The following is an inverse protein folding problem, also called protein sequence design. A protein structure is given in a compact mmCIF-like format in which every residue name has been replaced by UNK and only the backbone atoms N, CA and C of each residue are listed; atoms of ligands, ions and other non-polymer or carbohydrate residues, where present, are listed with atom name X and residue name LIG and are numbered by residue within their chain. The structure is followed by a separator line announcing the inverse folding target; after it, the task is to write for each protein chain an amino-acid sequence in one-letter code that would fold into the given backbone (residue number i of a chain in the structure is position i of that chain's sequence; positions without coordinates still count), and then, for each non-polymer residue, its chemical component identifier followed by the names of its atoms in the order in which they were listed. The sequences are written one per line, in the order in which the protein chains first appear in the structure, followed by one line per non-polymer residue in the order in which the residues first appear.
data_IF_315567564623
#
_entry.id   IF_315567564623
#
_cell.length_a   1.000
_cell.length_b   1.000
_cell.length_c   1.000
_cell.angle_alpha   90.00
_cell.angle_beta   90.00
_cell.angle_gamma   90.00
#
_symmetry.space_group_name_H-M   'P 1'
#
loop_
_entity.id
_entity.type
_entity.pdbx_description
1 polymer ?
#
# COMPACT_ATOMS: atom_id res chain seq x y z
N UNK A 1 -5.86 12.86 2.31
CA UNK A 1 -4.32 13.26 2.06
C UNK A 1 -4.27 12.14 0.75
N UNK A 2 -3.67 12.27 -0.58
CA UNK A 2 -2.99 11.79 -1.67
C UNK A 2 -2.03 11.42 -1.17
N UNK A 3 -1.27 10.17 -1.43
CA UNK A 3 0.12 9.26 -1.43
C UNK A 3 0.19 8.76 -3.04
N UNK A 4 1.26 9.00 -3.38
CA UNK A 4 1.85 7.98 -4.25
C UNK A 4 3.42 7.40 -3.99
N UNK A 5 3.39 5.86 -3.60
CA UNK A 5 4.44 5.39 -3.62
C UNK A 5 4.88 4.60 -4.54
N UNK A 6 6.28 4.04 -4.62
CA UNK A 6 6.65 2.61 -5.64
C UNK A 6 6.65 1.88 -4.64
N UNK A 7 5.85 0.74 -4.69
CA UNK A 7 6.44 -0.70 -4.36
C UNK A 7 6.83 -1.72 -4.85
N UNK A 8 7.64 -2.84 -4.50
CA UNK A 8 8.73 -3.44 -4.84
C UNK A 8 7.54 -5.23 -5.13
N UNK A 9 7.54 -5.26 -6.37
CA UNK A 9 6.91 -6.58 -6.43
C UNK A 9 7.85 -7.43 -6.80
N UNK A 10 8.57 -8.90 -6.03
CA UNK A 10 9.00 -9.94 -6.07
C UNK A 10 8.74 -11.21 -6.20
N UNK A 11 8.96 -11.28 -7.64
CA UNK A 11 8.05 -12.37 -7.85
C UNK A 11 9.09 -13.96 -7.23
N UNK A 12 8.61 -15.07 -6.89
CA UNK A 12 9.02 -16.08 -6.12
C UNK A 12 7.91 -17.37 -6.41
N UNK A 13 8.30 -18.36 -6.25
CA UNK A 13 7.75 -20.09 -6.55
C UNK A 13 6.47 -19.95 -6.05
N UNK A 14 5.86 -19.42 -4.79
CA UNK A 14 5.14 -19.14 -4.25
C UNK A 14 3.62 -18.07 -4.55
N UNK A 15 4.56 -17.24 -5.47
CA UNK A 15 3.55 -15.89 -5.54
C UNK A 15 4.43 -14.44 -5.57
N UNK A 16 4.05 -12.98 -4.74
CA UNK A 16 4.56 -11.98 -4.65
C UNK A 16 5.13 -12.23 -3.54
N UNK A 17 6.30 -11.56 -3.25
CA UNK A 17 6.49 -10.63 -1.44
C UNK A 17 6.36 -9.17 -2.01
N UNK A 18 5.41 -8.08 -1.46
CA UNK A 18 5.60 -6.94 -1.70
C UNK A 18 6.15 -5.77 -0.82
N UNK A 19 6.95 -5.14 -0.96
CA UNK A 19 7.75 -3.67 0.27
C UNK A 19 7.80 -2.67 -0.44
N UNK A 20 7.90 -1.48 0.17
CA UNK A 20 7.72 -0.09 -0.36
C UNK A 20 9.13 0.44 0.40
N UNK A 21 10.20 0.69 -0.14
CA UNK A 21 11.33 1.23 0.50
C UNK A 21 11.06 2.05 0.92
N UNK A 22 10.40 3.19 1.05
CA UNK A 22 10.32 4.50 1.51
C UNK A 22 9.84 3.81 2.55
N UNK A 23 9.33 3.29 2.72
CA UNK A 23 7.99 3.16 3.80
C UNK A 23 8.70 1.74 4.54
N UNK A 24 9.30 2.06 5.93
CA UNK A 24 9.91 0.61 6.83
C UNK A 24 8.87 -0.02 7.35
N UNK A 25 8.87 -1.22 7.21
CA UNK A 25 7.64 -2.31 7.68
C UNK A 25 6.46 -2.08 6.81
N UNK A 26 6.21 -1.68 5.49
CA UNK A 26 5.10 -1.66 5.22
C UNK A 26 5.18 -2.94 4.14
N UNK A 27 4.81 -4.06 4.52
CA UNK A 27 5.16 -4.97 3.71
C UNK A 27 4.12 -5.80 3.80
N UNK A 28 3.76 -6.87 2.47
CA UNK A 28 2.94 -7.36 2.18
C UNK A 28 2.92 -8.97 0.94
N UNK A 29 1.82 -9.76 1.15
CA UNK A 29 2.26 -10.88 -0.08
C UNK A 29 1.39 -11.10 -0.52
N UNK A 30 1.33 -11.78 -1.66
CA UNK A 30 0.39 -12.65 -2.47
C UNK A 30 0.61 -13.64 -3.46
N UNK A 31 -0.16 -13.97 -3.90
CA UNK A 31 -0.23 -15.36 -4.73
C UNK A 31 -0.51 -14.94 -5.87
N UNK A 32 -0.89 -14.42 -6.59
CA UNK A 32 -0.75 -13.67 -7.86
C UNK A 32 -0.82 -12.19 -8.23
N UNK A 33 -0.92 -11.64 -9.61
CA UNK A 33 -0.82 -10.14 -9.48
C UNK A 33 -1.94 -9.03 -9.28
N UNK A 34 -2.89 -9.59 -9.12
CA UNK A 34 -4.01 -9.24 -9.12
C UNK A 34 -4.28 -8.75 -7.50
N UNK A 35 -3.78 -10.12 -7.13
CA UNK A 35 -3.63 -9.68 -5.28
C UNK A 35 -2.93 -8.83 -4.76
N UNK A 36 -1.88 -8.93 -5.83
CA UNK A 36 -0.79 -8.15 -5.37
C UNK A 36 -0.98 -6.96 -5.51
N UNK A 37 -1.43 -6.19 -6.13
CA UNK A 37 -1.98 -5.26 -6.62
C UNK A 37 -2.90 -4.58 -5.17
N UNK A 38 -3.86 -5.56 -5.29
CA UNK A 38 -5.10 -5.25 -4.05
C UNK A 38 -4.13 -5.18 -2.48
N UNK A 39 -3.13 -5.88 -2.28
CA UNK A 39 -2.64 -6.40 -1.37
C UNK A 39 -1.84 -5.21 -0.96
N UNK A 40 -1.16 -4.42 -2.08
CA UNK A 40 0.30 -3.33 -1.68
C UNK A 40 -1.03 -2.04 -1.45
N UNK A 41 -2.15 -2.06 -2.01
CA UNK A 41 -3.22 -0.84 -1.96
C UNK A 41 -3.32 -0.78 -0.65
N UNK A 42 -3.80 -2.33 -0.04
CA UNK A 42 -4.52 -1.78 1.22
C UNK A 42 -3.56 -1.72 2.28
N UNK A 43 -2.05 -2.39 2.40
CA UNK A 43 -1.34 -2.37 3.24
C UNK A 43 -1.00 -0.48 2.95
N UNK A 44 -0.31 -0.19 1.88
CA UNK A 44 -0.45 1.07 2.11
C UNK A 44 -1.34 2.32 2.89
N UNK A 45 -2.69 1.64 2.51
CA UNK A 45 -3.86 3.07 2.79
C UNK A 45 -3.66 2.82 4.57
N UNK A 46 -3.26 1.29 5.32
CA UNK A 46 -3.35 1.23 6.62
C UNK A 46 -1.84 1.41 7.17
N UNK A 47 -1.20 1.43 6.91
CA UNK A 47 0.18 2.01 7.04
C UNK A 47 -0.06 3.77 7.33
N UNK A 48 -0.11 4.49 6.61
CA UNK A 48 0.07 5.68 6.09
C UNK A 48 -1.12 6.38 7.26
N UNK A 49 -2.68 5.79 7.41
CA UNK A 49 -3.59 6.19 8.02
C UNK A 49 -2.84 6.11 9.25
N UNK A 50 -2.52 5.12 10.00
CA UNK A 50 -1.94 5.10 11.35
C UNK A 50 -1.07 5.82 11.25
N UNK A 51 -0.24 5.84 10.53
CA UNK A 51 1.20 7.38 10.93
C UNK A 51 0.35 8.60 11.08
N UNK A 52 -0.19 8.65 10.24
CA UNK A 52 -1.29 9.87 10.12
C UNK A 52 -1.87 10.60 11.66
N UNK A 53 -2.57 9.18 11.71
CA UNK A 53 -3.42 9.22 12.66
C UNK A 53 -2.14 9.37 14.44
N UNK A 54 -1.01 8.62 14.20
CA UNK A 54 -0.13 8.79 15.49
C UNK A 54 0.74 9.66 14.95
N UNK A 55 0.40 10.95 13.92
CA UNK A 55 1.35 11.83 13.85
C UNK A 55 2.78 11.10 13.80
N UNK A 56 3.23 9.86 13.05
CA UNK A 56 4.63 9.44 12.92
C UNK A 56 4.80 10.32 11.41
N UNK A 57 6.27 10.64 11.22
CA UNK A 57 6.79 11.21 10.10
C UNK A 57 6.84 10.16 9.12
N UNK A 58 6.06 10.88 7.82
CA UNK A 58 6.03 9.92 6.72
C UNK A 58 7.04 10.66 5.86
N UNK A 59 7.72 9.74 5.19
CA UNK A 59 8.70 9.82 4.16
C UNK A 59 8.36 9.87 2.94
N UNK A 60 8.92 10.83 1.92
CA UNK A 60 8.56 11.68 0.70
C UNK A 60 9.17 10.11 0.04
N UNK A 61 8.15 10.30 -1.09
CA UNK A 61 8.78 8.95 -1.98
C UNK A 61 10.12 9.52 -2.82
N UNK A 62 10.73 8.26 -3.06
CA UNK A 62 11.57 7.98 -4.13
C UNK A 62 11.52 7.74 -5.36
N UNK A 63 12.30 8.37 -5.96
CA UNK A 63 11.68 8.47 -7.58
C UNK A 63 11.72 7.14 -8.19
N UNK A 64 11.39 6.81 -9.26
CA UNK A 64 11.55 5.31 -10.04
C UNK A 64 13.16 5.50 -10.44
N UNK A 65 13.78 6.01 -10.99
CA UNK A 65 15.28 6.02 -11.35
C UNK A 65 16.11 5.99 -10.01
N UNK A 66 15.62 6.36 -9.10
CA UNK A 66 16.31 6.03 -7.98
C UNK A 66 16.53 4.40 -7.32
N UNK A 67 14.88 4.31 -7.37
CA UNK A 67 14.95 2.55 -7.00
C UNK A 67 15.09 1.60 -7.91
N UNK A 68 14.91 2.36 -9.13
CA UNK A 68 14.94 0.87 -10.43
C UNK A 68 16.73 0.50 -10.36
N UNK A 69 17.29 1.45 -9.87
CA UNK A 69 19.12 0.80 -9.67
C UNK A 69 19.52 -0.38 -9.23
N UNK A 70 18.48 -0.66 -7.86
CA UNK A 70 19.07 -1.80 -7.32
C UNK A 70 18.26 -2.93 -7.46
N UNK A 71 17.08 -2.97 -8.05
CA UNK A 71 16.68 -4.42 -8.40
C UNK A 71 16.90 -4.89 -9.04
N UNK A 72 16.68 -6.35 -8.39
CA UNK A 72 17.09 -7.66 -9.35
C UNK A 72 15.88 -8.41 -10.67
N UNK A 73 16.63 -9.07 -11.08
CA UNK A 73 15.07 -9.30 -12.42
C UNK A 73 14.41 -9.95 -11.90
N UNK A 74 13.81 -10.35 -10.93
CA UNK A 74 12.60 -11.07 -10.43
C UNK A 74 11.61 -9.94 -9.50
N UNK A 75 12.26 -8.49 -9.86
CA UNK A 75 11.96 -7.58 -8.89
C UNK A 75 11.22 -6.89 -9.94
N UNK A 76 9.78 -5.79 -9.42
CA UNK A 76 9.49 -5.11 -10.61
C UNK A 76 9.32 -3.70 -9.76
N UNK A 77 9.12 -2.33 -10.37
CA UNK A 77 8.54 -1.45 -9.51
C UNK A 77 7.08 -1.23 -10.01
N UNK A 78 6.23 -0.48 -9.35
CA UNK A 78 4.93 -0.73 -9.21
C UNK A 78 3.80 0.67 -8.46
N UNK A 79 3.91 1.86 -8.99
CA UNK A 79 3.09 2.75 -8.14
C UNK A 79 2.13 2.58 -7.91
N UNK A 80 1.74 2.70 -6.81
CA UNK A 80 0.69 2.46 -5.92
C UNK A 80 -0.03 3.93 -5.42
N UNK A 81 -1.14 4.23 -5.43
CA UNK A 81 -1.95 5.06 -4.90
C UNK A 81 -2.61 5.33 -4.05
N UNK A 82 -2.83 5.69 -2.45
CA UNK A 82 -3.85 6.26 -1.69
C UNK A 82 -3.91 7.49 -1.28
N UNK A 83 -5.33 7.04 -0.87
CA UNK A 83 -6.24 8.18 -0.05
C UNK A 83 -6.79 8.04 1.36
N UNK A 84 -6.16 8.81 1.73
CA UNK A 84 -6.24 8.53 3.71
C UNK A 84 -7.48 8.74 3.58
N UNK A 85 -7.93 10.19 3.57
CA UNK A 85 -9.12 10.73 3.50
C UNK A 85 -10.21 9.82 2.84
N UNK A 86 -10.34 9.39 1.80
CA UNK A 86 -10.87 8.18 1.01
C UNK A 86 -11.21 6.61 1.80
N UNK A 87 -10.23 6.63 2.59
CA UNK A 87 -10.16 5.26 3.22
C UNK A 87 -10.94 5.67 4.78
N UNK A 88 -10.56 6.95 5.51
CA UNK A 88 -11.66 6.93 6.56
C UNK A 88 -12.96 7.22 6.88
N UNK A 89 -13.72 8.03 4.70
CA UNK A 89 -14.94 7.88 4.76
C UNK A 89 -15.49 6.77 4.62
N UNK A 90 -14.26 5.94 3.88
CA UNK A 90 -15.15 4.23 3.43
C UNK A 90 -15.13 3.68 4.97
N UNK A 91 -14.43 3.64 5.50
CA UNK A 91 -14.51 3.07 6.81
C UNK A 91 -15.78 3.22 7.58
N UNK A 92 -16.44 4.57 7.92
CA UNK A 92 -17.13 5.47 8.38
C UNK A 92 -18.17 5.13 7.87
N UNK A 93 -18.76 5.38 6.48
CA UNK A 93 -19.65 4.62 5.78
C UNK A 93 -20.18 3.14 5.83
N UNK A 94 -19.04 2.17 6.13
CA UNK A 94 -18.94 1.00 5.84
C UNK A 94 -19.99 0.47 7.45
N UNK A 95 -19.64 1.88 8.43
CA UNK A 95 -19.68 1.76 9.73
C UNK A 95 -21.75 1.76 9.83
N UNK A 96 -21.86 3.11 9.04
CA UNK A 96 -23.22 3.23 8.83
C UNK A 96 -23.91 2.41 8.32
N UNK A 97 -23.57 2.20 7.24
CA UNK A 97 -23.95 0.92 6.65
C UNK A 97 -24.64 -0.29 6.87
N UNK A 98 -24.02 -0.38 8.07
CA UNK A 98 -24.02 -2.04 8.53
C UNK A 98 -25.14 -1.64 9.65
N UNK A 99 -25.34 -0.25 9.97
CA UNK A 99 -26.53 -0.04 11.10
C UNK A 99 -27.78 -0.03 10.43
N UNK A 100 -27.29 0.41 9.09
CA UNK A 100 -28.99 1.16 8.54
C UNK A 100 -29.56 -0.49 8.15
N UNK A 101 -28.60 -1.56 7.50
CA UNK A 101 -29.09 -2.84 7.25
C UNK A 101 -29.61 -3.85 8.21
N UNK A 102 -29.67 -3.59 9.58
CA UNK A 102 -30.02 -4.31 10.43
C UNK A 102 -31.51 -3.54 10.76
N UNK A 103 -32.52 -4.38 10.30
CA UNK A 103 -33.68 -4.33 10.21
C UNK A 103 -34.13 -3.94 11.84
#
# INVERSE_FOLDING_TARGET
MKYHYYAIFEKDEDGYSISFPDLPGCLTCAKDIEEALKMSKDVLEGYLLISEEDNDPIESPSSYKELNKNLTDNQVLQLITADTDYVRMRKKNKSVNKMVTLP
#
